data_IF_188257409998
#
_entry.id   IF_188257409998
#
_cell.length_a   1.000
_cell.length_b   1.000
_cell.length_c   1.000
_cell.angle_alpha   90.00
_cell.angle_beta   90.00
_cell.angle_gamma   90.00
#
_symmetry.space_group_name_H-M   'P 1'
#
loop_
_entity.id
_entity.type
_entity.pdbx_description
1 polymer ?
#
# COMPACT_ATOMS: atom_id res chain seq x y z
N UNK A 1 -18.51 34.83 -6.34
CA UNK A 1 -19.23 33.63 -7.57
C UNK A 1 -18.86 32.53 -7.12
N UNK A 2 -17.33 32.43 -7.66
CA UNK A 2 -16.22 31.30 -7.16
C UNK A 2 -16.38 30.68 -6.16
N UNK A 3 -15.84 31.89 -4.94
CA UNK A 3 -15.44 30.76 -3.39
C UNK A 3 -17.08 30.71 -2.59
N UNK A 4 -18.38 31.33 -3.63
CA UNK A 4 -19.52 30.77 -2.84
C UNK A 4 -19.79 29.50 -3.08
N UNK A 5 -19.59 29.03 -4.54
CA UNK A 5 -19.20 27.43 -5.09
C UNK A 5 -18.24 26.35 -4.16
N UNK A 6 -17.35 27.11 -4.13
CA UNK A 6 -16.52 25.92 -3.08
C UNK A 6 -16.97 25.67 -2.08
N UNK A 7 -17.78 26.41 -1.12
CA UNK A 7 -18.59 26.44 -0.13
C UNK A 7 -19.16 25.69 -0.25
N UNK A 8 -20.39 25.81 -1.29
CA UNK A 8 -21.21 24.66 -1.03
C UNK A 8 -20.86 23.43 -1.88
N UNK A 9 -19.84 23.33 -2.26
CA UNK A 9 -18.99 22.06 -2.67
C UNK A 9 -18.49 21.24 -1.40
N UNK A 10 -17.87 22.54 -0.80
CA UNK A 10 -17.21 22.20 0.77
C UNK A 10 -18.30 21.33 2.05
N UNK A 11 -19.60 21.99 1.65
CA UNK A 11 -21.18 21.62 2.06
C UNK A 11 -21.54 20.35 1.48
N UNK A 12 -20.98 19.62 0.87
CA UNK A 12 -21.55 18.53 0.02
C UNK A 12 -22.97 18.64 -0.85
N UNK A 13 -22.75 20.16 -1.16
CA UNK A 13 -24.08 20.59 -1.87
C UNK A 13 -24.05 20.80 -3.96
N UNK A 14 -23.05 19.59 -4.08
CA UNK A 14 -22.51 19.94 -5.38
C UNK A 14 -23.42 20.30 -6.87
N UNK A 15 -24.75 20.07 -6.67
CA UNK A 15 -25.25 20.58 -7.77
C UNK A 15 -25.86 22.21 -7.51
N UNK A 16 -25.64 22.45 -6.72
CA UNK A 16 -25.87 23.98 -6.23
C UNK A 16 -24.64 24.50 -6.70
N UNK A 17 -23.51 24.00 -6.02
CA UNK A 17 -22.00 24.47 -6.18
C UNK A 17 -21.72 24.57 -8.13
N UNK A 18 -22.34 23.79 -8.45
CA UNK A 18 -21.84 23.78 -10.23
C UNK A 18 -22.71 24.35 -10.97
N UNK A 19 -23.99 25.09 -10.59
CA UNK A 19 -25.12 26.45 -10.71
C UNK A 19 -23.73 27.68 -11.29
N UNK A 20 -22.98 27.70 -9.64
CA UNK A 20 -21.99 29.02 -9.65
C UNK A 20 -21.30 28.85 -10.24
N UNK A 21 -20.25 27.63 -9.75
CA UNK A 21 -19.27 27.44 -10.96
C UNK A 21 -19.45 27.77 -12.60
N UNK A 22 -20.62 27.30 -13.07
CA UNK A 22 -20.77 27.80 -14.46
C UNK A 22 -21.30 28.97 -14.38
N UNK A 23 -21.50 30.23 -13.56
CA UNK A 23 -21.70 31.32 -13.58
C UNK A 23 -20.01 32.29 -13.32
N UNK A 24 -19.34 31.35 -12.60
CA UNK A 24 -18.16 31.88 -12.88
C UNK A 24 -17.19 31.57 -13.89
N UNK A 25 -17.55 30.43 -14.41
CA UNK A 25 -16.81 29.88 -16.14
C UNK A 25 -17.27 31.17 -17.13
N UNK A 26 -18.62 31.87 -16.86
CA UNK A 26 -18.82 32.70 -17.75
C UNK A 26 -17.96 33.99 -17.77
N UNK A 27 -17.64 34.29 -16.84
CA UNK A 27 -16.66 35.30 -16.72
C UNK A 27 -15.28 34.94 -16.68
N UNK A 28 -14.73 34.25 -16.00
CA UNK A 28 -13.40 33.52 -16.20
C UNK A 28 -13.48 32.36 -16.73
N UNK A 29 -13.47 32.39 -18.06
CA UNK A 29 -13.37 30.63 -18.96
C UNK A 29 -11.96 30.19 -18.90
N UNK A 30 -10.66 31.00 -18.26
CA UNK A 30 -9.87 30.50 -18.93
C UNK A 30 -8.70 30.18 -17.29
N UNK A 31 -9.67 30.55 -16.38
CA UNK A 31 -9.03 30.53 -14.70
C UNK A 31 -8.70 29.17 -14.64
N UNK A 32 -7.60 28.98 -14.47
CA UNK A 32 -7.30 27.30 -14.16
C UNK A 32 -7.48 27.01 -12.97
N UNK A 33 -7.60 27.65 -11.81
CA UNK A 33 -8.17 27.04 -10.19
C UNK A 33 -9.48 27.33 -10.37
N UNK A 34 -10.18 27.84 -11.08
CA UNK A 34 -11.77 27.81 -11.16
C UNK A 34 -12.35 26.38 -12.00
N UNK A 35 -11.25 26.41 -13.32
CA UNK A 35 -11.48 24.59 -14.08
C UNK A 35 -11.27 24.11 -13.38
N UNK A 36 -9.99 24.02 -12.29
CA UNK A 36 -9.87 22.55 -11.18
C UNK A 36 -11.12 22.71 -10.35
N UNK A 37 -11.27 23.59 -9.31
CA UNK A 37 -12.59 23.32 -8.97
C UNK A 37 -13.79 22.72 -8.88
N UNK A 38 -14.16 23.13 -10.67
CA UNK A 38 -15.48 22.65 -11.64
C UNK A 38 -14.83 21.50 -11.48
N UNK A 39 -13.98 21.27 -11.95
CA UNK A 39 -13.86 19.37 -12.38
C UNK A 39 -13.46 18.53 -11.23
N UNK A 40 -13.40 19.22 -9.83
CA UNK A 40 -13.70 18.37 -8.55
C UNK A 40 -14.98 18.08 -8.39
N UNK A 41 -15.73 19.27 -8.19
CA UNK A 41 -17.25 19.46 -8.14
C UNK A 41 -17.92 17.99 -9.44
N UNK A 42 -17.65 18.03 -10.67
CA UNK A 42 -18.10 17.19 -11.30
C UNK A 42 -17.56 15.65 -11.22
N UNK A 43 -16.33 15.45 -10.75
CA UNK A 43 -16.06 14.00 -9.95
C UNK A 43 -17.24 13.75 -8.75
N UNK A 44 -17.80 14.32 -8.31
CA UNK A 44 -18.11 14.24 -7.04
C UNK A 44 -19.81 14.16 -7.72
N UNK A 45 -20.48 14.38 -8.59
CA UNK A 45 -21.32 14.46 -9.22
C UNK A 45 -21.37 13.68 -10.14
N UNK A 46 -20.23 12.72 -10.25
CA UNK A 46 -20.02 11.54 -11.41
C UNK A 46 -20.02 11.96 -13.39
N UNK A 47 -19.74 13.30 -13.00
CA UNK A 47 -20.05 13.61 -14.53
C UNK A 47 -18.41 13.72 -14.83
N UNK A 48 -17.96 12.50 -15.17
CA UNK A 48 -16.52 11.92 -15.64
C UNK A 48 -16.07 12.84 -17.00
N UNK A 49 -16.95 12.89 -18.10
CA UNK A 49 -16.42 13.46 -19.26
C UNK A 49 -16.33 15.28 -19.32
N UNK A 50 -17.42 16.19 -17.87
CA UNK A 50 -17.33 17.39 -18.11
C UNK A 50 -15.44 17.85 -17.03
N UNK A 51 -15.57 16.96 -16.14
CA UNK A 51 -14.10 16.86 -15.45
C UNK A 51 -13.13 16.49 -16.43
N UNK A 52 -13.23 16.06 -17.33
CA UNK A 52 -12.03 15.42 -18.53
C UNK A 52 -11.54 16.57 -18.93
N UNK A 53 -12.65 16.86 -19.94
CA UNK A 53 -12.34 18.29 -20.69
C UNK A 53 -11.96 19.46 -19.49
N UNK A 54 -12.69 19.88 -17.90
CA UNK A 54 -12.14 21.03 -17.71
C UNK A 54 -11.01 20.91 -16.71
N UNK A 55 -10.30 20.15 -16.51
CA UNK A 55 -9.34 19.29 -16.03
C UNK A 55 -8.19 19.64 -17.57
N UNK A 56 -7.88 19.40 -18.18
CA UNK A 56 -7.57 19.38 -19.61
C UNK A 56 -7.21 20.64 -19.99
N UNK A 57 -8.40 20.92 -19.85
CA UNK A 57 -8.26 23.34 -20.24
C UNK A 57 -7.48 23.60 -19.26
N UNK A 58 -7.94 23.17 -17.56
CA UNK A 58 -7.09 23.91 -16.44
C UNK A 58 -5.34 23.68 -16.44
N UNK A 59 -4.93 22.41 -17.14
CA UNK A 59 -3.67 21.69 -17.53
C UNK A 59 -2.84 22.90 -18.25
N UNK A 60 -3.84 23.11 -19.66
CA UNK A 60 -3.29 24.06 -20.97
C UNK A 60 -3.00 25.62 -20.56
N UNK A 61 -3.52 25.82 -19.10
CA UNK A 61 -2.96 27.31 -18.80
C UNK A 61 -1.72 27.01 -17.90
N UNK A 62 -1.85 26.44 -16.99
CA UNK A 62 -1.03 25.63 -16.00
C UNK A 62 -1.01 24.45 -15.13
N UNK A 63 0.09 23.62 -14.39
CA UNK A 63 0.20 22.41 -13.85
C UNK A 63 0.41 22.83 -12.59
N UNK A 64 -0.14 21.70 -11.39
CA UNK A 64 -0.38 21.77 -10.04
C UNK A 64 -0.16 20.59 -9.74
N UNK A 65 0.02 20.29 -8.50
CA UNK A 65 0.00 18.71 -7.73
C UNK A 65 -1.28 18.50 -7.57
N UNK A 66 -2.35 19.11 -7.31
CA UNK A 66 -3.86 19.19 -6.98
C UNK A 66 -4.60 18.34 -8.74
N UNK A 67 -4.07 19.30 -10.12
CA UNK A 67 -4.36 18.96 -10.98
C UNK A 67 -4.41 17.39 -11.13
N UNK A 68 -2.81 16.69 -11.16
CA UNK A 68 -2.27 15.58 -11.55
C UNK A 68 -2.99 14.52 -10.57
N UNK A 69 -3.48 14.89 -9.59
CA UNK A 69 -3.75 14.27 -8.55
C UNK A 69 -5.57 13.78 -9.04
N UNK A 70 -6.17 14.69 -9.48
CA UNK A 70 -7.56 14.95 -9.77
C UNK A 70 -7.10 14.24 -11.33
N UNK A 71 -6.62 13.52 -12.11
CA UNK A 71 -6.70 13.20 -13.58
C UNK A 71 -6.60 12.14 -13.13
N UNK A 72 -5.36 11.64 -11.88
CA UNK A 72 -5.16 10.06 -11.59
C UNK A 72 -6.33 9.34 -11.05
N UNK A 73 -7.27 10.75 -9.89
CA UNK A 73 -8.14 10.05 -9.66
C UNK A 73 -9.38 9.70 -10.53
N UNK A 74 -9.64 10.65 -11.66
CA UNK A 74 -10.57 10.35 -12.79
C UNK A 74 -10.51 9.23 -13.89
N UNK A 75 -9.11 9.46 -14.11
CA UNK A 75 -8.85 7.90 -15.17
C UNK A 75 -8.62 6.87 -14.08
N UNK A 76 -8.41 6.64 -13.01
CA UNK A 76 -8.89 5.18 -12.50
C UNK A 76 -10.47 5.20 -12.25
N UNK A 77 -11.49 6.09 -12.28
CA UNK A 77 -12.59 6.13 -12.31
C UNK A 77 -13.35 5.58 -13.48
N UNK A 78 -12.22 6.12 -14.84
CA UNK A 78 -12.75 5.20 -15.79
C UNK A 78 -12.20 3.58 -16.48
N UNK A 79 -11.07 3.35 -15.51
CA UNK A 79 -10.73 2.28 -15.64
C UNK A 79 -9.29 2.21 -16.37
N UNK A 80 -8.62 3.16 -17.03
CA UNK A 80 -7.48 4.08 -17.49
C UNK A 80 -6.11 3.76 -17.07
N UNK A 81 -5.83 3.01 -15.63
CA UNK A 81 -5.00 2.58 -15.15
C UNK A 81 -3.29 3.05 -15.60
N UNK A 82 -3.65 3.00 -16.89
CA UNK A 82 -2.04 3.70 -17.15
C UNK A 82 -2.20 4.71 -17.36
N UNK A 83 -2.80 5.93 -17.59
CA UNK A 83 -3.29 7.28 -17.53
C UNK A 83 -3.27 8.12 -16.33
N UNK A 84 -3.64 7.35 -15.19
CA UNK A 84 -3.88 7.18 -13.81
C UNK A 84 -2.11 7.04 -13.35
N UNK A 85 -1.37 5.88 -13.71
CA UNK A 85 -0.22 5.98 -13.36
C UNK A 85 1.22 7.11 -14.27
N UNK A 86 0.79 7.37 -15.44
CA UNK A 86 1.59 8.16 -16.21
C UNK A 86 1.52 9.51 -15.46
N UNK A 87 -0.56 9.83 -14.80
CA UNK A 87 -0.18 11.28 -14.57
C UNK A 87 0.49 11.57 -12.76
N UNK A 88 0.34 10.69 -12.19
CA UNK A 88 1.05 9.88 -10.73
C UNK A 88 2.69 10.36 -10.57
N UNK A 89 2.98 9.59 -12.22
CA UNK A 89 4.80 9.95 -11.71
C UNK A 89 5.26 10.82 -12.48
N UNK A 90 4.27 11.81 -13.31
CA UNK A 90 4.62 12.83 -13.92
C UNK A 90 5.00 13.69 -12.59
N UNK A 91 3.94 13.85 -11.69
CA UNK A 91 3.74 14.62 -10.81
C UNK A 91 4.66 14.26 -9.55
N UNK A 92 5.16 12.88 -9.12
CA UNK A 92 6.36 13.03 -8.52
C UNK A 92 7.50 13.14 -8.93
N UNK A 93 7.68 13.16 -10.71
CA UNK A 93 8.85 13.99 -10.97
C UNK A 93 8.58 15.80 -10.61
N UNK A 94 7.61 16.37 -11.09
CA UNK A 94 7.21 17.68 -11.01
C UNK A 94 7.13 17.97 -9.09
N UNK A 95 6.66 17.34 -8.41
CA UNK A 95 6.97 17.84 -6.98
C UNK A 95 6.78 16.37 -6.14
N UNK A 96 8.45 16.33 -6.00
CA UNK A 96 8.87 15.17 -5.71
C UNK A 96 8.73 14.86 -3.83
N UNK A 97 8.35 16.14 -3.10
CA UNK A 97 7.86 16.04 -1.84
C UNK A 97 6.57 16.26 -1.47
N UNK A 98 5.55 16.52 -2.50
CA UNK A 98 4.18 16.21 -2.17
C UNK A 98 4.19 15.55 -1.62
N UNK A 99 3.60 15.14 -0.51
CA UNK A 99 3.13 13.80 0.32
C UNK A 99 1.73 12.96 0.19
N UNK A 100 1.24 14.21 -0.77
CA UNK A 100 -0.35 13.94 -1.23
C UNK A 100 -0.05 12.98 -2.23
N UNK A 101 0.47 13.23 -3.67
CA UNK A 101 1.43 12.84 -4.55
C UNK A 101 2.25 11.45 -4.64
N UNK A 102 2.82 11.48 -3.42
CA UNK A 102 3.77 10.34 -2.91
C UNK A 102 2.54 8.95 -2.26
N UNK A 103 1.58 9.41 -1.61
CA UNK A 103 1.03 8.79 -1.04
C UNK A 103 -0.49 7.90 -1.90
N UNK A 104 -0.97 9.05 -2.43
CA UNK A 104 -1.67 8.48 -3.94
C UNK A 104 -1.05 7.40 -4.73
N UNK A 105 0.06 7.43 -5.03
CA UNK A 105 1.12 6.45 -6.04
C UNK A 105 1.51 5.60 -5.38
N UNK A 106 1.57 5.50 -3.99
CA UNK A 106 2.12 4.69 -3.27
C UNK A 106 1.37 3.53 -3.44
N UNK A 107 -0.30 4.42 -3.56
CA UNK A 107 -2.03 3.31 -3.22
C UNK A 107 -2.28 3.09 -4.72
N UNK A 108 -1.64 3.50 -5.58
CA UNK A 108 -1.59 2.97 -6.91
C UNK A 108 -1.05 1.58 -7.16
N UNK A 109 0.64 1.90 -6.78
CA UNK A 109 1.02 0.84 -6.95
C UNK A 109 0.82 -0.79 -6.16
N UNK A 110 0.44 -0.35 -4.91
CA UNK A 110 -0.23 -1.26 -3.88
C UNK A 110 -1.87 -2.10 -4.74
N UNK A 111 -2.33 -1.12 -5.63
CA UNK A 111 -3.56 -1.63 -6.28
C UNK A 111 -2.57 -2.32 -7.13
N UNK A 112 -2.34 -2.21 -8.05
CA UNK A 112 -1.23 -2.85 -9.05
C UNK A 112 -0.48 -4.59 -8.80
N UNK A 113 -0.34 -4.81 -6.94
CA UNK A 113 0.82 -5.17 -7.14
C UNK A 113 1.97 -5.43 -7.16
N UNK A 114 1.95 -4.22 -7.21
CA UNK A 114 3.84 -3.48 -7.03
C UNK A 114 4.61 -3.34 -5.90
N UNK A 115 4.57 -4.11 -5.37
CA UNK A 115 5.08 -4.34 -3.64
C UNK A 115 5.92 -3.16 -3.39
N UNK A 116 7.39 -4.03 -4.27
CA UNK A 116 8.53 -3.24 -4.04
C UNK A 116 8.29 -2.17 -4.46
N UNK A 117 7.45 -1.00 -5.37
CA UNK A 117 7.50 -0.05 -5.84
C UNK A 117 7.23 0.68 -4.56
N UNK A 118 5.75 0.24 -4.44
CA UNK A 118 4.99 0.74 -3.37
C UNK A 118 5.70 1.16 -2.12
N UNK A 119 6.79 0.21 -1.43
CA UNK A 119 7.75 0.01 -0.38
C UNK A 119 8.38 1.79 -0.59
N UNK A 120 9.42 1.72 -1.95
CA UNK A 120 9.82 2.84 -2.34
C UNK A 120 9.56 4.42 -2.21
N UNK A 121 8.19 3.96 -2.60
CA UNK A 121 7.67 5.35 -2.41
C UNK A 121 6.50 6.26 -1.31
N UNK A 122 7.03 5.01 -0.47
CA UNK A 122 6.34 4.95 1.35
C UNK A 122 7.78 5.86 2.27
N UNK A 123 8.83 4.75 1.55
CA UNK A 123 10.06 5.52 1.67
C UNK A 123 10.05 6.99 1.51
N UNK A 124 10.31 7.52 0.49
CA UNK A 124 10.55 8.77 -0.28
C UNK A 124 9.26 9.86 0.68
N UNK A 125 7.76 9.15 0.73
CA UNK A 125 6.91 10.14 1.72
C UNK A 125 7.57 10.18 3.31
N UNK A 126 7.89 9.23 3.55
CA UNK A 126 8.49 9.45 5.04
C UNK A 126 9.48 10.31 5.34
N UNK A 127 10.62 10.58 4.04
CA UNK A 127 11.64 11.32 3.68
C UNK A 127 11.33 12.75 3.42
N UNK A 128 10.11 12.96 2.94
CA UNK A 128 9.37 14.56 2.97
C UNK A 128 8.64 14.73 4.47
N UNK A 129 8.71 14.09 5.12
CA UNK A 129 8.32 14.57 6.62
C UNK A 129 7.34 14.18 6.98
N UNK A 130 6.47 13.33 6.10
CA UNK A 130 4.77 12.84 6.57
C UNK A 130 4.92 11.15 6.91
N UNK A 131 5.56 11.25 8.41
CA UNK A 131 5.93 9.66 8.59
C UNK A 131 4.76 9.03 9.19
N UNK A 132 3.77 9.31 10.17
CA UNK A 132 2.79 8.99 10.24
C UNK A 132 1.96 8.64 9.14
N UNK A 133 1.75 9.12 8.33
CA UNK A 133 0.66 8.74 7.03
C UNK A 133 1.82 7.39 6.39
N UNK A 134 3.09 7.84 5.75
CA UNK A 134 4.08 6.97 5.70
C UNK A 134 4.18 5.39 6.89
N UNK A 135 3.73 5.78 7.99
CA UNK A 135 3.54 4.55 9.02
C UNK A 135 2.44 4.12 8.71
N UNK A 136 1.41 4.54 8.43
CA UNK A 136 -0.43 3.72 8.31
C UNK A 136 0.05 3.00 6.75
N UNK A 137 0.57 3.56 5.77
CA UNK A 137 0.74 3.17 4.29
C UNK A 137 1.70 1.62 4.40
N UNK A 138 3.02 1.91 5.13
CA UNK A 138 3.60 0.71 5.18
C UNK A 138 2.98 -0.83 6.45
N UNK A 139 1.68 -0.11 7.05
CA UNK A 139 1.05 -0.93 8.34
C UNK A 139 -0.18 -1.71 6.71
N UNK A 140 -0.56 -1.12 6.00
CA UNK A 140 -1.78 -1.63 5.02
C UNK A 140 -0.81 -2.27 3.97
N UNK A 141 0.35 -1.75 3.40
CA UNK A 141 1.58 -2.45 2.57
C UNK A 141 1.53 -4.15 3.18
N UNK A 142 2.07 -3.99 4.21
CA UNK A 142 2.27 -5.07 5.12
C UNK A 142 1.79 -5.71 4.99
N UNK A 143 0.07 -5.70 5.49
CA UNK A 143 -1.32 -6.58 5.64
C UNK A 143 -1.92 -7.03 4.13
N UNK A 144 -1.60 -6.50 3.20
CA UNK A 144 -2.00 -6.46 1.75
C UNK A 144 -0.79 -7.77 1.37
N UNK A 145 0.63 -7.54 1.61
CA UNK A 145 1.40 -8.47 1.28
C UNK A 145 1.55 -9.80 1.59
N UNK A 146 1.89 -9.50 3.18
CA UNK A 146 2.16 -10.21 3.96
C UNK A 146 1.69 -11.34 4.83
N UNK A 147 1.43 -12.05 5.65
CA UNK A 147 0.67 -12.60 6.79
C UNK A 147 1.46 -13.22 7.58
N UNK A 148 1.06 -12.23 9.16
CA UNK A 148 1.96 -13.20 10.28
C UNK A 148 1.77 -14.96 10.13
N UNK A 149 3.22 -15.10 10.84
CA UNK A 149 3.31 -16.61 11.28
C UNK A 149 3.76 -16.13 12.77
N UNK A 150 3.57 -16.78 13.99
CA UNK A 150 3.75 -16.26 15.35
C UNK A 150 3.95 -17.64 15.97
N UNK A 151 5.03 -17.30 16.89
CA UNK A 151 5.81 -18.21 18.23
C UNK A 151 4.37 -18.80 19.04
N UNK A 152 3.89 -20.01 18.90
CA UNK A 152 2.86 -19.76 20.02
C UNK A 152 2.81 -20.21 21.03
N UNK A 153 4.31 -20.15 21.83
CA UNK A 153 4.59 -19.86 23.55
C UNK A 153 5.08 -18.62 23.52
N UNK A 154 5.89 -17.79 23.07
CA UNK A 154 6.60 -16.47 23.11
C UNK A 154 5.46 -15.37 22.54
N UNK A 155 5.08 -15.63 22.00
CA UNK A 155 4.33 -14.44 20.55
C UNK A 155 4.90 -13.92 19.90
N UNK A 156 6.34 -13.84 19.38
CA UNK A 156 7.09 -13.84 18.53
C UNK A 156 6.42 -13.57 17.24
N UNK A 157 6.30 -12.76 15.94
CA UNK A 157 5.84 -12.31 15.02
C UNK A 157 6.69 -12.62 13.96
N UNK A 158 6.67 -13.42 13.08
CA UNK A 158 7.30 -13.49 11.87
C UNK A 158 6.36 -12.74 10.20
N UNK A 159 6.71 -12.23 9.60
CA UNK A 159 5.62 -11.84 8.47
C UNK A 159 6.34 -12.26 7.29
N UNK A 160 5.36 -13.14 6.37
CA UNK A 160 6.01 -14.02 5.55
C UNK A 160 4.82 -13.26 4.12
N UNK A 161 5.15 -13.29 3.06
CA UNK A 161 4.59 -13.09 1.81
C UNK A 161 3.66 -13.88 1.63
N UNK A 162 2.52 -13.20 1.12
CA UNK A 162 1.18 -14.18 1.05
C UNK A 162 1.18 -15.38 -0.53
N UNK A 163 1.85 -14.25 -0.99
CA UNK A 163 2.57 -15.14 -2.29
C UNK A 163 3.98 -15.66 -2.39
N UNK A 164 3.78 -16.91 -1.73
CA UNK A 164 5.50 -17.47 -1.31
C UNK A 164 5.62 -18.40 -2.44
N UNK A 165 6.46 -18.68 -3.48
CA UNK A 165 6.65 -19.37 -4.56
C UNK A 165 6.77 -21.13 -4.08
N UNK A 166 6.66 -21.66 -4.56
CA UNK A 166 6.95 -23.49 -4.38
C UNK A 166 7.98 -23.57 -3.71
N UNK A 167 8.19 -23.96 -2.37
CA UNK A 167 9.14 -23.89 -1.75
C UNK A 167 10.05 -25.50 -2.07
N UNK A 168 11.66 -25.65 -2.24
CA UNK A 168 11.87 -27.12 -2.24
C UNK A 168 12.05 -27.53 -0.62
N UNK A 169 12.28 -28.73 -0.60
CA UNK A 169 12.59 -29.08 0.39
C UNK A 169 14.05 -28.65 1.06
N UNK A 170 13.94 -27.63 2.42
CA UNK A 170 15.16 -27.10 2.97
C UNK A 170 15.75 -28.21 3.45
N UNK A 171 16.68 -27.88 3.60
CA UNK A 171 18.04 -28.76 4.35
C UNK A 171 18.78 -27.48 4.37
N UNK A 172 18.53 -26.97 6.12
CA UNK A 172 19.39 -26.67 7.01
C UNK A 172 21.08 -26.70 7.27
N UNK A 173 21.90 -26.03 6.39
CA UNK A 173 23.53 -25.92 6.76
C UNK A 173 24.32 -25.45 8.05
N UNK A 174 23.70 -24.44 8.60
CA UNK A 174 24.08 -23.71 9.46
C UNK A 174 23.05 -24.31 10.80
N UNK A 175 23.65 -23.65 12.27
CA UNK A 175 22.84 -23.79 13.08
C UNK A 175 21.68 -22.23 13.30
N UNK A 176 20.58 -22.50 12.99
CA UNK A 176 19.81 -21.15 13.00
C UNK A 176 19.67 -20.62 14.12
N UNK A 177 19.60 -19.03 14.35
CA UNK A 177 19.53 -18.55 15.54
C UNK A 177 18.16 -18.81 16.38
N UNK A 178 17.82 -18.92 17.63
CA UNK A 178 17.10 -19.13 18.51
C UNK A 178 16.01 -17.84 18.39
N UNK A 179 15.76 -16.85 17.78
CA UNK A 179 14.59 -16.19 16.74
C UNK A 179 13.71 -16.41 15.73
N UNK A 180 14.61 -18.09 15.68
CA UNK A 180 14.21 -18.38 13.89
C UNK A 180 12.82 -19.40 14.15
N UNK A 181 11.83 -19.56 13.87
CA UNK A 181 10.99 -20.49 13.72
C UNK A 181 11.52 -22.15 13.78
N UNK A 182 11.47 -23.18 14.75
CA UNK A 182 12.09 -24.29 14.58
C UNK A 182 10.98 -25.26 13.71
N UNK A 183 9.61 -25.03 13.71
CA UNK A 183 8.98 -25.92 12.83
C UNK A 183 7.55 -25.77 13.66
N UNK A 184 6.61 -26.61 12.62
CA UNK A 184 5.11 -26.71 12.94
C UNK A 184 4.79 -27.78 13.39
N UNK A 185 4.17 -28.04 14.44
CA UNK A 185 3.73 -29.57 14.72
C UNK A 185 2.54 -29.90 13.81
N UNK A 186 2.77 -30.88 13.45
CA UNK A 186 1.58 -31.79 12.43
C UNK A 186 0.83 -32.22 12.68
N UNK A 187 0.18 -31.90 14.41
CA UNK A 187 -1.29 -32.27 14.86
C UNK A 187 -1.75 -30.69 15.30
N UNK A 188 -1.42 -30.21 15.98
CA UNK A 188 -2.00 -28.97 16.51
C UNK A 188 -1.96 -27.65 16.02
N UNK A 189 -1.01 -27.89 14.58
CA UNK A 189 -0.31 -26.85 13.82
C UNK A 189 0.36 -25.35 13.87
N UNK A 190 0.83 -25.82 15.43
CA UNK A 190 1.72 -24.33 15.99
C UNK A 190 3.01 -24.29 15.59
N UNK A 191 3.25 -23.59 15.39
CA UNK A 191 5.13 -22.65 15.26
C UNK A 191 4.77 -22.33 16.57
N UNK A 192 6.82 -22.80 16.22
CA UNK A 192 7.75 -22.52 17.64
C UNK A 192 8.78 -21.70 17.17
N UNK A 193 9.38 -20.99 18.22
CA UNK A 193 11.08 -20.22 18.01
C UNK A 193 11.95 -21.19 18.40
N UNK A 194 12.93 -21.32 17.84
CA UNK A 194 14.09 -22.03 18.33
C UNK A 194 14.47 -21.89 19.24
N UNK A 195 14.32 -20.91 20.21
CA UNK A 195 14.70 -20.37 22.01
C UNK A 195 13.44 -21.14 22.51
N UNK A 196 12.22 -21.21 22.11
CA UNK A 196 11.34 -22.01 23.13
C UNK A 196 11.68 -23.33 22.96
N UNK A 197 11.65 -23.96 21.69
CA UNK A 197 11.66 -25.56 21.66
C UNK A 197 12.32 -26.04 21.69
N UNK A 198 13.84 -25.57 22.37
CA UNK A 198 15.01 -26.14 23.43
C UNK A 198 14.69 -26.32 24.79
N UNK A 199 13.65 -25.87 25.39
CA UNK A 199 13.20 -26.36 26.63
C UNK A 199 12.14 -27.83 26.38
N UNK A 200 11.81 -28.22 24.88
CA UNK A 200 10.77 -29.20 24.55
C UNK A 200 12.02 -30.10 23.74
N UNK A 201 13.23 -30.58 24.23
CA UNK A 201 13.96 -30.84 23.33
C UNK A 201 13.63 -32.90 23.90
N UNK A 202 13.51 -33.87 22.54
CA UNK A 202 13.65 -34.93 22.67
C UNK A 202 14.90 -35.98 22.98
N UNK A 203 14.93 -37.14 23.74
CA UNK A 203 16.33 -37.20 23.43
C UNK A 203 16.94 -37.91 22.18
N UNK A 204 15.86 -38.10 21.11
CA UNK A 204 16.48 -37.90 19.66
C UNK A 204 17.00 -36.72 19.02
N UNK A 205 17.16 -35.50 20.07
CA UNK A 205 17.91 -34.27 19.35
C UNK A 205 17.02 -33.23 18.62
N UNK A 206 15.88 -33.68 19.08
CA UNK A 206 14.50 -32.98 17.73
C UNK A 206 13.66 -32.15 19.16
N UNK A 207 13.44 -31.32 18.14
CA UNK A 207 12.53 -30.14 19.02
C UNK A 207 11.32 -30.92 18.83
N UNK A 208 10.23 -30.51 20.11
CA UNK A 208 9.19 -31.23 20.26
C UNK A 208 7.96 -30.15 20.28
N UNK A 209 6.83 -30.35 19.91
CA UNK A 209 5.53 -29.76 20.41
C UNK A 209 5.19 -29.87 21.61
N UNK A 210 5.23 -29.17 23.04
CA UNK A 210 4.57 -28.76 24.15
C UNK A 210 3.72 -28.97 24.58
N UNK A 211 2.20 -29.55 23.11
CA UNK A 211 1.16 -29.73 23.67
C UNK A 211 1.01 -31.34 23.39
N UNK A 212 1.81 -31.52 22.10
CA UNK A 212 1.14 -32.97 21.66
C UNK A 212 2.54 -33.87 21.62
N UNK A 213 3.49 -33.75 22.01
CA UNK A 213 4.98 -34.35 22.24
C UNK A 213 5.72 -34.49 20.79
N UNK A 214 4.75 -34.51 19.66
CA UNK A 214 5.29 -35.06 18.33
C UNK A 214 6.57 -34.13 18.23
N UNK A 215 7.38 -34.59 17.19
CA UNK A 215 8.20 -33.86 16.67
C UNK A 215 8.07 -32.45 15.83
N UNK A 216 8.61 -31.32 15.53
CA UNK A 216 8.15 -30.45 15.05
C UNK A 216 8.79 -30.72 12.89
N UNK A 217 8.04 -29.95 12.66
CA UNK A 217 7.92 -30.40 10.89
C UNK A 217 8.10 -29.05 10.33
N UNK A 218 9.20 -29.04 9.46
CA UNK A 218 9.60 -28.41 8.08
C UNK A 218 8.53 -28.36 7.45
N UNK A 219 7.39 -28.44 7.11
CA UNK A 219 6.28 -28.75 6.46
C UNK A 219 5.31 -27.55 5.90
N UNK A 220 5.29 -26.28 6.88
CA UNK A 220 4.78 -24.63 7.13
C UNK A 220 5.51 -24.73 5.87
N UNK A 221 5.26 -24.06 4.33
CA UNK A 221 6.21 -23.62 3.24
C UNK A 221 6.00 -21.86 3.85
N UNK A 222 5.53 -21.33 4.79
CA UNK A 222 5.79 -19.72 5.75
C UNK A 222 7.09 -20.23 6.19
N UNK A 223 7.37 -21.59 7.20
CA UNK A 223 8.27 -21.80 7.70
C UNK A 223 9.60 -21.92 7.02
N UNK A 224 9.02 -22.80 6.12
CA UNK A 224 10.58 -23.17 5.16
C UNK A 224 10.91 -21.89 4.60
N UNK A 225 10.18 -20.77 3.90
CA UNK A 225 10.46 -19.75 3.24
C UNK A 225 11.41 -19.07 4.47
N UNK A 226 11.00 -18.47 5.41
CA UNK A 226 11.18 -17.69 6.67
C UNK A 226 12.78 -18.59 6.72
N UNK A 227 13.36 -19.80 7.23
CA UNK A 227 14.65 -20.27 6.98
C UNK A 227 14.89 -20.21 5.76
N UNK A 228 14.98 -19.90 4.75
CA UNK A 228 15.43 -20.45 3.35
C UNK A 228 15.80 -18.78 3.10
N UNK A 229 15.40 -17.82 3.23
CA UNK A 229 15.62 -16.33 3.89
C UNK A 229 16.84 -16.22 4.51
N UNK A 230 16.88 -16.58 5.56
CA UNK A 230 18.06 -16.96 6.49
C UNK A 230 19.56 -17.22 6.03
N UNK A 231 18.71 -18.46 5.16
CA UNK A 231 20.22 -19.00 4.88
C UNK A 231 20.84 -18.72 3.84
N UNK A 232 19.84 -17.93 2.69
CA UNK A 232 20.55 -17.12 1.59
C UNK A 232 21.33 -16.04 1.78
N UNK A 233 20.99 -15.34 3.49
CA UNK A 233 21.99 -14.31 3.43
C UNK A 233 23.49 -14.93 4.40
N UNK A 234 23.66 -16.01 3.84
CA UNK A 234 25.13 -16.55 5.11
C UNK A 234 25.74 -17.34 3.72
#
# INVERSE_FOLDING_TARGET
MHAAANLLAEDGRNAEADEWYRKALRQRPFDAGLLTDCAANCLELDMLNEADDLLGRAMDQEHSARMYRLVSFLASRKGEHARAEVALLQAAEEYPKDADILADLAMHWMQRNKRDKAEEIIEKLKDAGDEERAAELGSELARKFTEPVNCALCGREWRVPRDIPPQASLRIRDEPPDDLPAGTCSVCGKTVCIGCAKHNLGDDGRFRCAEDGVPLKLSDHRVIWLLSQWQAQR
#
